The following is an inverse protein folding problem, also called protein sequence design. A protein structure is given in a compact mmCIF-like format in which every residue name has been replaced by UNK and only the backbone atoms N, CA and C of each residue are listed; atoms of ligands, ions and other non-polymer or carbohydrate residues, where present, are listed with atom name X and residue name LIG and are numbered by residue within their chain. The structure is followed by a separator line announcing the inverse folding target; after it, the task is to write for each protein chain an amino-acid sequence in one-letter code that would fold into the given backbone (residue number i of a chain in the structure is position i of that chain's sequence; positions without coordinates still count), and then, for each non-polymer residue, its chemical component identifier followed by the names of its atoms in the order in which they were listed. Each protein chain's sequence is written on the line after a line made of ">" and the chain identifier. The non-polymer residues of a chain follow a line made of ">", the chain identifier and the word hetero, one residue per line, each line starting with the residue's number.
data_IF_271287227326
#
_entry.id   IF_271287227326
#
_cell.length_a   1.000
_cell.length_b   1.000
_cell.length_c   1.000
_cell.angle_alpha   90.00
_cell.angle_beta   90.00
_cell.angle_gamma   90.00
#
_symmetry.space_group_name_H-M   'P 1'
#
loop_
_entity.id
_entity.type
_entity.pdbx_description
1 polymer ?
#
# COMPACT_ATOMS: atom_id res chain seq x y z
N UNK A 1 9.56 4.74 -0.76
CA UNK A 1 8.06 4.12 -1.77
C UNK A 1 8.34 4.28 -3.35
N UNK A 2 8.73 3.23 -3.97
CA UNK A 2 9.34 2.98 -5.52
C UNK A 2 7.87 3.51 -5.99
N UNK A 3 7.33 4.24 -6.93
CA UNK A 3 6.00 4.32 -7.43
C UNK A 3 5.66 3.64 -8.83
N UNK A 4 5.35 2.83 -8.69
CA UNK A 4 4.83 1.35 -9.74
C UNK A 4 3.72 2.10 -10.71
N UNK A 5 3.63 1.47 -11.60
CA UNK A 5 2.46 1.75 -12.93
C UNK A 5 1.05 1.62 -12.40
N UNK A 6 1.03 1.15 -11.03
CA UNK A 6 -0.29 1.67 -10.17
C UNK A 6 -0.94 2.33 -9.41
N UNK A 7 0.03 3.35 -9.27
CA UNK A 7 0.10 4.59 -8.36
C UNK A 7 0.12 5.76 -9.19
N UNK A 8 0.99 5.66 -10.14
CA UNK A 8 0.57 6.80 -11.57
C UNK A 8 -0.87 6.54 -12.36
N UNK A 9 -1.06 4.87 -12.66
CA UNK A 9 -2.77 5.16 -13.16
C UNK A 9 -3.55 5.55 -11.86
N UNK A 10 -3.52 5.59 -10.77
CA UNK A 10 -4.60 5.90 -9.87
C UNK A 10 -4.55 7.70 -9.80
N UNK A 11 -2.98 8.19 -10.03
CA UNK A 11 -2.59 9.74 -9.95
C UNK A 11 -3.32 10.83 -11.69
N UNK A 12 -3.00 9.33 -12.25
CA UNK A 12 -3.92 10.13 -13.82
C UNK A 12 -5.03 9.93 -13.71
N UNK A 13 -5.66 9.01 -13.76
CA UNK A 13 -7.70 9.11 -13.36
C UNK A 13 -7.74 10.27 -12.20
N UNK A 14 -7.10 10.03 -10.83
CA UNK A 14 -7.62 11.55 -10.00
C UNK A 14 -7.38 12.66 -10.71
N UNK A 15 -6.95 12.87 -11.61
CA UNK A 15 -6.05 14.31 -12.36
C UNK A 15 -7.36 14.18 -13.63
N UNK A 16 -7.84 13.47 -13.65
CA UNK A 16 -8.64 13.50 -14.79
C UNK A 16 -10.30 13.92 -14.05
N UNK A 17 -10.26 13.46 -13.85
CA UNK A 17 -11.38 13.63 -12.66
C UNK A 17 -11.43 14.57 -11.83
N UNK A 18 -10.90 15.38 -11.44
CA UNK A 18 -10.74 16.87 -10.93
C UNK A 18 -10.19 18.10 -12.35
N UNK A 19 -10.00 17.87 -13.06
CA UNK A 19 -10.38 18.25 -14.49
C UNK A 19 -11.76 18.47 -15.03
N UNK A 20 -11.99 17.71 -14.92
CA UNK A 20 -13.41 17.65 -15.48
C UNK A 20 -14.24 17.84 -14.23
N UNK A 21 -14.14 17.84 -13.38
CA UNK A 21 -15.08 18.26 -12.21
C UNK A 21 -14.60 19.89 -12.40
N UNK A 22 -13.45 20.83 -12.42
CA UNK A 22 -13.86 21.94 -12.53
C UNK A 22 -13.70 22.51 -14.15
N UNK A 23 -13.84 21.66 -15.02
CA UNK A 23 -14.41 22.13 -16.08
C UNK A 23 -15.59 22.50 -15.97
N UNK A 24 -16.85 21.24 -15.75
CA UNK A 24 -17.84 21.55 -15.78
C UNK A 24 -18.75 22.32 -14.57
N UNK A 25 -18.16 21.70 -13.32
CA UNK A 25 -18.95 22.61 -12.29
C UNK A 25 -18.55 24.07 -11.64
N UNK A 26 -17.38 24.73 -12.21
CA UNK A 26 -17.07 25.57 -11.82
C UNK A 26 -17.78 26.74 -12.65
N UNK A 27 -19.21 26.73 -13.19
CA UNK A 27 -19.42 27.63 -13.61
C UNK A 27 -21.23 27.32 -12.35
N UNK A 28 -21.23 26.32 -11.82
CA UNK A 28 -22.64 26.01 -11.27
C UNK A 28 -22.61 26.76 -9.91
N UNK A 29 -23.74 27.19 -9.51
CA UNK A 29 -23.97 27.87 -8.09
C UNK A 29 -23.85 26.48 -7.03
N UNK A 30 -23.78 25.28 -7.58
CA UNK A 30 -23.70 24.17 -6.20
C UNK A 30 -22.06 23.79 -6.10
N UNK A 31 -21.50 24.59 -5.60
CA UNK A 31 -20.12 24.47 -4.79
C UNK A 31 -20.07 23.26 -4.14
N UNK A 32 -21.31 22.51 -3.23
CA UNK A 32 -21.40 21.41 -2.64
C UNK A 32 -21.04 20.10 -3.64
N UNK A 33 -21.20 19.87 -4.65
CA UNK A 33 -21.17 18.67 -5.50
C UNK A 33 -19.88 18.77 -6.47
N UNK A 34 -19.11 20.11 -6.14
CA UNK A 34 -17.67 20.00 -6.36
C UNK A 34 -16.90 19.72 -5.53
N UNK A 35 -17.29 20.31 -4.14
CA UNK A 35 -16.31 19.73 -3.39
C UNK A 35 -16.63 17.88 -3.30
N UNK A 36 -17.58 17.42 -3.24
CA UNK A 36 -17.72 16.13 -2.98
C UNK A 36 -16.77 15.64 -4.17
N UNK A 37 -17.54 15.27 -5.30
CA UNK A 37 -16.65 15.51 -6.94
C UNK A 37 -14.75 14.87 -6.40
N UNK A 38 -14.45 16.79 -5.84
CA UNK A 38 -12.91 16.51 -5.29
C UNK A 38 -12.80 15.59 -4.64
N UNK A 39 -13.52 15.63 -3.15
CA UNK A 39 -13.18 14.75 -1.95
C UNK A 39 -13.28 13.04 -2.76
N UNK A 40 -14.17 12.63 -3.70
CA UNK A 40 -13.74 11.10 -4.18
C UNK A 40 -12.60 11.25 -4.97
N UNK A 41 -12.15 12.27 -6.21
CA UNK A 41 -11.60 12.34 -6.95
C UNK A 41 -10.19 11.93 -5.92
N UNK A 42 -9.50 12.52 -4.64
CA UNK A 42 -8.50 12.63 -3.98
C UNK A 42 -8.72 11.14 -2.96
N UNK A 43 -9.51 10.66 -2.49
CA UNK A 43 -9.58 9.14 -2.14
C UNK A 43 -9.56 8.57 -3.09
N UNK A 44 -9.94 8.52 -4.90
CA UNK A 44 -9.30 7.36 -5.52
C UNK A 44 -7.39 7.68 -5.84
N UNK A 45 -7.18 9.12 -5.66
CA UNK A 45 -5.62 9.32 -5.97
C UNK A 45 -5.29 8.42 -4.63
N UNK A 46 -5.57 8.39 -3.16
CA UNK A 46 -4.76 8.18 -1.98
C UNK A 46 -4.82 6.52 -1.95
N UNK A 47 -5.99 5.86 -2.65
CA UNK A 47 -6.45 4.47 -2.26
C UNK A 47 -4.85 3.53 -2.80
N UNK A 48 -4.28 3.63 -3.64
CA UNK A 48 -3.32 2.96 -3.83
C UNK A 48 -2.12 2.90 -3.49
N UNK A 49 -1.73 3.93 -2.71
CA UNK A 49 -0.89 4.30 -1.37
C UNK A 49 -1.17 3.62 -0.91
N UNK A 50 -2.68 3.60 0.12
CA UNK A 50 -3.17 2.62 1.03
C UNK A 50 -2.96 1.44 1.15
N UNK A 51 -3.31 1.20 0.00
CA UNK A 51 -3.38 -0.60 -0.33
C UNK A 51 -1.88 -1.07 -0.73
N UNK A 52 -0.98 -0.74 -1.12
CA UNK A 52 0.38 -0.49 -1.15
C UNK A 52 1.15 -1.25 0.77
N UNK A 53 0.68 -0.02 1.57
CA UNK A 53 1.19 0.35 2.63
C UNK A 53 1.12 -1.11 3.20
N UNK A 54 -0.42 -1.74 3.10
CA UNK A 54 -0.86 -2.78 3.80
C UNK A 54 0.19 -3.98 3.26
N UNK A 55 -0.20 -3.84 2.28
CA UNK A 55 0.45 -5.22 1.24
C UNK A 55 2.35 -5.39 1.64
N UNK A 56 3.10 -4.01 1.74
CA UNK A 56 4.06 -4.24 2.00
C UNK A 56 3.94 -4.25 3.50
N UNK A 57 3.47 -4.14 4.56
CA UNK A 57 3.19 -4.47 6.00
C UNK A 57 3.37 -6.01 6.35
N UNK A 58 2.06 -6.29 5.52
CA UNK A 58 2.02 -7.85 5.75
C UNK A 58 3.29 -8.96 5.31
N UNK A 59 4.09 -8.45 4.32
CA UNK A 59 4.91 -9.01 3.20
C UNK A 59 6.06 -8.70 4.79
N UNK A 60 6.65 -7.85 5.37
CA UNK A 60 7.42 -7.49 6.22
C UNK A 60 6.85 -7.92 7.44
N UNK A 61 5.59 -8.65 7.87
CA UNK A 61 5.34 -9.42 8.73
C UNK A 61 5.34 -10.78 8.41
N UNK A 62 5.42 -11.32 7.37
CA UNK A 62 5.41 -12.77 7.24
C UNK A 62 7.11 -12.92 7.22
N UNK A 63 7.98 -12.10 6.88
CA UNK A 63 9.41 -12.26 6.87
C UNK A 63 9.95 -12.32 8.27
N UNK A 64 9.15 -11.48 9.11
CA UNK A 64 9.48 -10.89 10.59
C UNK A 64 8.95 -12.83 11.26
N UNK A 65 7.96 -13.26 10.98
CA UNK A 65 7.31 -14.39 11.37
C UNK A 65 8.21 -15.75 11.03
N UNK A 66 8.89 -15.90 9.67
CA UNK A 66 9.70 -16.36 9.41
C UNK A 66 10.73 -16.99 9.90
N UNK A 67 11.20 -15.61 10.19
CA UNK A 67 12.54 -15.35 10.96
C UNK A 67 12.73 -15.98 12.55
N UNK A 68 11.51 -15.41 13.21
CA UNK A 68 11.23 -15.75 14.41
C UNK A 68 10.98 -17.06 14.12
N UNK A 69 10.93 -17.99 13.21
CA UNK A 69 10.84 -19.80 13.31
C UNK A 69 12.04 -20.70 13.23
N UNK A 70 12.11 -19.59 12.47
CA UNK A 70 14.20 -20.15 11.84
C UNK A 70 14.86 -19.95 13.09
N UNK A 71 15.07 -18.70 14.02
CA UNK A 71 15.67 -18.80 15.02
C UNK A 71 15.43 -19.67 16.29
N UNK A 72 14.04 -20.05 16.39
CA UNK A 72 13.64 -20.86 17.00
C UNK A 72 14.03 -22.31 17.06
N UNK A 73 13.94 -22.75 15.48
CA UNK A 73 14.26 -23.67 15.48
C UNK A 73 15.70 -24.11 15.10
N UNK A 74 16.51 -23.43 15.00
CA UNK A 74 17.76 -22.96 15.27
C UNK A 74 18.10 -23.30 16.88
N UNK A 75 18.08 -22.51 17.37
CA UNK A 75 18.40 -22.24 18.80
C UNK A 75 17.90 -23.84 19.41
N UNK A 76 16.78 -24.66 19.35
CA UNK A 76 16.15 -26.11 19.56
C UNK A 76 17.00 -26.93 19.15
N UNK A 77 17.70 -26.52 17.61
CA UNK A 77 18.65 -28.12 16.78
C UNK A 77 20.17 -27.98 17.70
N UNK A 78 20.87 -26.32 17.85
CA UNK A 78 21.74 -26.38 18.90
C UNK A 78 21.82 -27.01 20.16
N UNK A 79 20.65 -26.86 20.62
CA UNK A 79 20.36 -27.36 22.30
C UNK A 79 20.04 -28.70 22.20
N UNK A 80 19.70 -29.50 21.00
CA UNK A 80 19.72 -30.57 20.86
C UNK A 80 20.89 -31.27 21.01
N UNK A 81 21.94 -30.70 20.31
CA UNK A 81 23.23 -30.87 20.23
C UNK A 81 23.43 -31.55 18.28
N UNK A 82 22.53 -30.90 17.70
CA UNK A 82 22.90 -30.96 16.20
C UNK A 82 23.92 -29.78 15.99
N UNK A 83 24.72 -29.92 14.76
CA UNK A 83 25.60 -28.93 14.61
C UNK A 83 25.11 -27.62 14.03
N UNK A 84 25.22 -26.76 14.09
CA UNK A 84 24.73 -25.63 13.26
C UNK A 84 24.70 -25.76 11.33
N UNK A 85 26.13 -26.20 11.24
CA UNK A 85 25.51 -26.33 10.14
C UNK A 85 25.09 -27.14 9.40
N UNK A 86 24.44 -27.80 10.29
CA UNK A 86 23.46 -29.51 9.90
C UNK A 86 21.74 -28.88 9.94
N UNK A 87 21.70 -27.72 10.53
CA UNK A 87 20.66 -26.65 10.79
C UNK A 87 19.88 -25.50 10.24
N UNK A 88 20.97 -25.38 9.12
CA UNK A 88 20.69 -24.21 8.12
C UNK A 88 20.67 -24.66 6.95
#
# INVERSE_FOLDING_TARGET
>A
MELKKINWIGIGFGLAIIIVALLFFSQEKDRNLLLFLVGIALTIIALPFVFRVILENKREQQISEMFLEFSRNLAESVNTGTPISKSI
#
